data_IF_932925012855
#
_entry.id   IF_932925012855
#
_cell.length_a   1.000
_cell.length_b   1.000
_cell.length_c   1.000
_cell.angle_alpha   90.00
_cell.angle_beta   90.00
_cell.angle_gamma   90.00
#
_symmetry.space_group_name_H-M   'P 1'
#
loop_
_entity.id
_entity.type
_entity.pdbx_description
1 polymer ?
#
# COMPACT_ATOMS: atom_id res chain seq x y z
N UNK A 1 -21.56 -44.92 -35.90
CA UNK A 1 -20.01 -44.50 -35.89
C UNK A 1 -20.02 -42.69 -35.59
N UNK A 2 -20.51 -42.18 -34.56
CA UNK A 2 -20.88 -41.31 -34.32
C UNK A 2 -20.76 -40.74 -32.37
N UNK A 3 -20.61 -42.00 -31.23
CA UNK A 3 -20.33 -41.52 -30.41
C UNK A 3 -18.54 -41.46 -30.01
N UNK A 4 -17.71 -41.89 -30.74
CA UNK A 4 -16.53 -41.44 -30.46
C UNK A 4 -16.02 -39.65 -30.60
N UNK A 5 -17.09 -38.78 -31.71
CA UNK A 5 -16.55 -37.60 -31.72
C UNK A 5 -17.42 -36.26 -30.64
N UNK A 6 -18.85 -36.69 -30.30
CA UNK A 6 -18.63 -36.13 -28.76
C UNK A 6 -18.12 -35.90 -27.88
N UNK A 7 -17.87 -37.49 -27.36
CA UNK A 7 -16.76 -37.73 -26.33
C UNK A 7 -15.45 -36.78 -26.20
N UNK A 8 -14.54 -36.58 -27.92
CA UNK A 8 -13.94 -35.63 -27.63
C UNK A 8 -14.12 -34.11 -27.58
N UNK A 9 -15.32 -33.29 -28.09
CA UNK A 9 -15.61 -32.77 -27.74
C UNK A 9 -16.27 -32.10 -26.29
N UNK A 10 -16.55 -33.11 -25.67
CA UNK A 10 -16.94 -33.12 -24.29
C UNK A 10 -15.76 -33.15 -23.12
N UNK A 11 -14.83 -33.20 -24.20
CA UNK A 11 -12.79 -33.29 -23.16
C UNK A 11 -12.24 -32.10 -23.47
N UNK A 12 -12.21 -31.64 -24.95
CA UNK A 12 -12.22 -30.06 -24.86
C UNK A 12 -13.03 -29.36 -24.20
N UNK A 13 -14.19 -29.36 -24.41
CA UNK A 13 -14.77 -28.22 -23.86
C UNK A 13 -14.47 -28.08 -22.37
N UNK A 14 -14.53 -29.14 -21.50
CA UNK A 14 -13.96 -29.27 -19.88
C UNK A 14 -12.61 -28.97 -19.85
N UNK A 15 -11.85 -28.98 -20.67
CA UNK A 15 -10.31 -28.61 -20.77
C UNK A 15 -10.24 -27.39 -20.47
N UNK A 16 -11.33 -26.66 -21.88
CA UNK A 16 -10.86 -25.15 -21.71
C UNK A 16 -11.30 -24.51 -20.57
N UNK A 17 -12.90 -25.16 -20.36
CA UNK A 17 -13.69 -24.49 -18.76
C UNK A 17 -12.44 -24.47 -17.59
N UNK A 18 -11.70 -25.80 -17.12
CA UNK A 18 -10.52 -25.71 -16.44
C UNK A 18 -9.32 -24.55 -16.69
N UNK A 19 -9.25 -24.27 -17.86
CA UNK A 19 -8.12 -23.45 -18.23
C UNK A 19 -8.87 -22.22 -18.11
N UNK A 20 -9.71 -21.89 -18.07
CA UNK A 20 -10.36 -20.35 -18.01
C UNK A 20 -10.75 -20.13 -16.68
N UNK A 21 -11.18 -21.09 -15.94
CA UNK A 21 -11.17 -21.42 -14.52
C UNK A 21 -10.04 -20.73 -13.42
N UNK A 22 -8.70 -21.47 -14.43
CA UNK A 22 -7.17 -21.34 -13.95
C UNK A 22 -7.00 -19.72 -14.21
N UNK A 23 -7.38 -19.58 -15.38
CA UNK A 23 -7.09 -17.81 -16.27
C UNK A 23 -7.65 -17.06 -14.68
N UNK A 24 -9.00 -17.29 -14.61
CA UNK A 24 -9.82 -16.73 -13.76
C UNK A 24 -9.41 -16.50 -12.29
N UNK A 25 -8.50 -17.83 -11.54
CA UNK A 25 -8.14 -17.83 -10.52
C UNK A 25 -6.76 -17.41 -10.51
N UNK A 26 -6.19 -17.27 -11.19
CA UNK A 26 -4.31 -16.59 -11.28
C UNK A 26 -4.31 -15.22 -11.68
N UNK A 27 -5.12 -14.53 -12.05
CA UNK A 27 -5.74 -13.46 -12.63
C UNK A 27 -6.18 -12.14 -11.94
N UNK A 28 -6.65 -12.34 -10.27
CA UNK A 28 -6.92 -11.44 -9.63
C UNK A 28 -5.58 -11.63 -8.43
N UNK A 29 -4.46 -11.33 -8.58
CA UNK A 29 -3.72 -10.32 -7.66
C UNK A 29 -4.69 -9.27 -7.63
N UNK A 30 -5.13 -8.56 -6.54
CA UNK A 30 -6.19 -7.35 -6.50
C UNK A 30 -5.73 -6.33 -6.97
N UNK A 31 -6.13 -5.66 -8.15
CA UNK A 31 -5.54 -4.69 -8.53
C UNK A 31 -4.99 -3.35 -7.71
N UNK A 32 -6.34 -3.30 -6.77
CA UNK A 32 -6.29 -2.28 -5.84
C UNK A 32 -4.49 -2.35 -4.98
N UNK A 33 -4.06 -3.34 -5.03
CA UNK A 33 -2.54 -3.59 -4.23
C UNK A 33 -1.62 -3.52 -5.04
N UNK A 34 -1.60 -3.96 -6.49
CA UNK A 34 -0.24 -3.53 -7.35
C UNK A 34 -0.29 -1.87 -7.04
N UNK A 35 -1.60 -1.30 -7.28
CA UNK A 35 -0.99 0.29 -7.30
C UNK A 35 -1.08 1.19 -6.07
N UNK A 36 -0.68 -0.20 -4.78
CA UNK A 36 -0.66 0.49 -3.15
C UNK A 36 0.44 -0.15 -2.71
N UNK A 37 1.58 -0.80 -4.16
CA UNK A 37 3.18 -0.79 -3.65
C UNK A 37 3.97 0.70 -4.29
N UNK A 38 4.68 1.52 -3.52
CA UNK A 38 5.48 2.46 -3.93
C UNK A 38 6.19 3.34 -2.94
N UNK A 39 6.68 4.37 -2.96
CA UNK A 39 7.18 5.03 -2.19
C UNK A 39 6.53 6.70 -2.73
N UNK A 40 5.82 7.05 -1.73
CA UNK A 40 5.09 8.82 -1.61
C UNK A 40 5.63 9.17 -1.14
N UNK A 41 6.37 10.78 -1.33
CA UNK A 41 6.84 11.58 -1.46
C UNK A 41 6.52 13.15 -0.85
N UNK A 42 6.72 13.96 -0.01
CA UNK A 42 6.41 15.40 0.51
C UNK A 42 7.50 16.50 0.97
N UNK A 43 7.95 17.47 0.56
CA UNK A 43 8.70 18.18 1.02
C UNK A 43 8.29 19.13 1.45
N UNK A 44 8.97 19.82 2.30
CA UNK A 44 8.56 21.49 2.83
C UNK A 44 7.62 21.45 4.19
N UNK A 45 7.47 20.21 4.80
CA UNK A 45 6.76 19.80 5.76
C UNK A 45 6.90 20.68 7.18
N UNK A 46 5.66 21.51 7.88
CA UNK A 46 5.87 22.07 8.91
C UNK A 46 4.45 21.46 9.64
N UNK A 47 5.09 21.06 10.82
CA UNK A 47 3.78 20.67 11.99
C UNK A 47 4.08 20.82 13.36
N UNK A 48 3.50 22.23 13.49
CA UNK A 48 3.85 22.87 14.97
C UNK A 48 4.83 23.71 14.34
N UNK A 49 6.29 23.65 15.92
CA UNK A 49 7.62 23.59 15.31
C UNK A 49 8.35 23.35 14.76
N UNK A 50 7.71 21.67 14.29
CA UNK A 50 8.59 20.67 13.78
C UNK A 50 8.96 21.38 11.78
N UNK A 51 10.21 21.39 11.45
CA UNK A 51 10.13 21.01 10.26
C UNK A 51 11.13 19.93 9.84
N UNK A 52 10.33 19.61 8.54
CA UNK A 52 10.68 18.31 7.84
C UNK A 52 10.55 18.89 6.29
N UNK A 53 11.62 18.61 6.24
CA UNK A 53 12.89 18.73 4.49
C UNK A 53 12.05 18.34 3.77
N UNK A 54 11.91 16.47 4.24
CA UNK A 54 11.62 15.85 3.23
C UNK A 54 10.69 14.31 4.10
N UNK A 55 9.58 13.81 3.64
CA UNK A 55 9.27 12.70 4.06
C UNK A 55 9.17 12.00 2.84
N UNK A 56 9.07 10.42 3.08
CA UNK A 56 9.07 9.28 2.28
C UNK A 56 8.41 8.23 3.46
N UNK A 57 7.41 7.98 2.86
CA UNK A 57 6.54 6.79 3.23
C UNK A 57 6.32 5.62 1.78
N UNK A 58 6.75 4.30 2.45
CA UNK A 58 6.58 3.51 1.34
C UNK A 58 6.31 1.86 1.88
N UNK A 59 5.21 1.64 1.44
CA UNK A 59 4.86 0.30 1.19
C UNK A 59 5.89 -0.84 0.90
N UNK A 60 6.34 -1.68 0.85
CA UNK A 60 7.05 -2.51 0.91
C UNK A 60 6.85 -3.94 1.55
N UNK A 61 7.51 -4.81 -0.36
CA UNK A 61 7.06 -5.95 -0.10
C UNK A 61 8.74 -7.29 0.42
N UNK A 62 8.64 -6.66 1.89
CA UNK A 62 10.27 -7.23 2.29
C UNK A 62 9.91 -7.51 4.03
N UNK A 63 8.31 -7.63 4.51
CA UNK A 63 8.51 -7.60 5.80
C UNK A 63 9.01 -8.92 6.46
N UNK A 64 9.60 -8.81 7.49
CA UNK A 64 10.30 -9.99 8.35
C UNK A 64 9.32 -10.58 9.41
N UNK A 65 9.20 -12.07 9.65
CA UNK A 65 8.55 -12.72 9.99
C UNK A 65 8.88 -12.44 11.91
N UNK A 66 10.09 -11.39 12.52
CA UNK A 66 10.23 -11.22 13.34
C UNK A 66 10.36 -9.88 13.96
N UNK A 67 9.26 -9.64 14.41
CA UNK A 67 9.23 -7.83 15.14
C UNK A 67 8.50 -6.55 14.78
N UNK A 68 8.45 -7.02 13.55
CA UNK A 68 7.93 -6.26 12.34
C UNK A 68 6.58 -5.80 12.44
N UNK A 69 5.79 -4.81 12.91
CA UNK A 69 4.32 -4.00 12.65
C UNK A 69 3.98 -4.23 11.21
N UNK A 70 3.56 -5.49 10.71
CA UNK A 70 3.32 -6.19 9.20
C UNK A 70 1.73 -5.79 8.89
N UNK A 71 2.21 -4.93 7.21
CA UNK A 71 0.50 -4.94 6.63
C UNK A 71 -0.24 -6.35 6.19
N UNK A 72 -0.70 -7.00 6.91
CA UNK A 72 -1.40 -7.84 5.70
C UNK A 72 -2.27 -7.61 5.32
N UNK A 73 -2.48 -8.38 3.70
CA UNK A 73 -3.63 -8.07 2.93
C UNK A 73 -3.57 -9.77 1.81
N UNK A 74 -4.71 -10.20 2.49
CA UNK A 74 -5.13 -11.16 2.28
C UNK A 74 -4.33 -12.07 2.57
N UNK A 75 -3.23 -13.00 2.00
CA UNK A 75 -2.24 -13.90 2.50
C UNK A 75 -0.66 -13.27 2.41
N UNK A 76 -0.86 -11.83 2.06
CA UNK A 76 0.42 -11.09 1.94
C UNK A 76 1.11 -10.41 2.71
N UNK A 77 2.15 -10.05 3.23
CA UNK A 77 2.84 -8.84 3.86
C UNK A 77 3.77 -8.46 3.55
N UNK A 78 3.65 -7.34 3.79
CA UNK A 78 4.11 -5.83 3.73
C UNK A 78 5.08 -4.80 5.30
N UNK A 79 5.77 -4.36 4.98
CA UNK A 79 5.95 -3.34 5.92
C UNK A 79 5.84 -1.83 5.47
N UNK A 80 5.80 -1.15 6.64
CA UNK A 80 5.33 0.05 6.21
C UNK A 80 7.24 0.29 6.10
N UNK A 81 7.46 1.44 5.28
CA UNK A 81 8.51 2.29 5.95
C UNK A 81 8.64 3.88 6.06
N UNK A 82 8.86 4.66 6.98
CA UNK A 82 8.77 5.68 7.08
C UNK A 82 10.35 6.71 6.91
N UNK A 83 10.54 7.49 6.25
CA UNK A 83 11.87 8.32 5.92
C UNK A 83 11.30 9.35 6.23
N UNK A 84 12.45 10.29 7.65
CA UNK A 84 12.27 11.55 7.50
C UNK A 84 13.97 11.99 7.39
N UNK A 85 13.65 13.54 6.34
CA UNK A 85 15.23 13.77 5.98
C UNK A 85 16.30 13.13 5.82
N UNK A 86 16.07 11.72 5.26
CA UNK A 86 16.94 10.94 4.61
C UNK A 86 17.33 9.50 5.84
N UNK A 87 16.30 9.91 7.14
CA UNK A 87 16.67 8.74 8.24
C UNK A 87 15.30 7.81 8.13
N UNK A 88 15.41 6.51 8.09
CA UNK A 88 14.19 5.97 8.37
C UNK A 88 14.38 5.43 9.82
N UNK A 89 12.72 5.76 10.27
CA UNK A 89 12.33 5.62 10.88
C UNK A 89 12.10 4.03 11.63
N UNK A 90 12.50 3.55 12.72
CA UNK A 90 13.06 2.02 13.20
C UNK A 90 11.64 1.35 13.82
N UNK A 91 11.26 2.76 14.53
CA UNK A 91 9.48 1.84 14.90
C UNK A 91 8.17 2.71 14.48
N UNK A 92 7.68 2.15 13.71
CA UNK A 92 6.75 2.31 13.03
C UNK A 92 5.46 1.50 13.34
N UNK A 93 4.44 1.99 14.00
CA UNK A 93 3.19 1.38 14.65
C UNK A 93 2.75 1.23 13.70
N UNK A 94 1.93 0.25 13.06
CA UNK A 94 0.87 0.36 11.86
C UNK A 94 -0.32 0.08 12.54
N UNK A 95 -1.11 0.67 12.04
CA UNK A 95 -2.99 0.68 12.74
C UNK A 95 -4.00 -0.29 11.79
N UNK A 96 -4.07 0.18 10.44
CA UNK A 96 -5.07 -0.03 9.43
C UNK A 96 -4.48 0.34 8.28
N UNK A 97 -4.88 -0.67 7.13
CA UNK A 97 -4.72 -0.58 5.66
C UNK A 97 -5.61 -1.33 4.76
N UNK A 98 -6.77 -0.15 4.48
CA UNK A 98 -7.27 -0.38 2.96
C UNK A 98 -6.88 0.42 2.12
N UNK A 99 -7.72 1.56 2.00
CA UNK A 99 -7.56 2.73 1.19
C UNK A 99 -6.70 3.79 2.01
N UNK A 100 -6.88 3.57 3.33
CA UNK A 100 -6.12 4.70 4.01
C UNK A 100 -5.14 3.68 4.99
N UNK A 101 -3.61 4.58 4.95
CA UNK A 101 -2.77 3.85 5.94
C UNK A 101 -2.76 4.98 7.01
N UNK A 102 -2.63 4.16 7.87
CA UNK A 102 -2.77 4.96 9.74
C UNK A 102 -1.42 4.41 10.43
N UNK A 103 0.17 5.11 10.76
CA UNK A 103 0.72 4.79 11.32
C UNK A 103 1.19 6.09 12.33
N UNK A 104 1.52 5.53 13.90
CA UNK A 104 2.40 6.57 14.54
C UNK A 104 3.86 6.46 15.14
N UNK A 105 4.94 6.92 14.92
CA UNK A 105 6.44 6.74 14.94
C UNK A 105 6.96 7.64 15.75
N UNK A 106 8.32 7.33 16.46
CA UNK A 106 8.96 8.57 16.81
C UNK A 106 9.77 9.45 16.69
N UNK A 107 9.54 10.57 16.76
CA UNK A 107 10.66 11.53 15.94
C UNK A 107 11.33 12.46 16.39
N UNK A 108 12.51 12.59 17.05
CA UNK A 108 13.01 13.85 17.65
C UNK A 108 12.86 13.85 18.79
N UNK A 109 12.48 13.11 19.24
CA UNK A 109 11.54 12.60 21.00
C UNK A 109 10.16 13.23 21.21
N UNK A 110 9.59 13.72 19.57
CA UNK A 110 7.71 14.00 19.70
C UNK A 110 7.39 12.18 19.22
N UNK A 111 6.25 11.97 19.53
CA UNK A 111 5.30 11.07 18.78
C UNK A 111 4.44 11.50 18.24
N UNK A 112 4.87 11.11 16.61
CA UNK A 112 4.16 11.19 15.51
C UNK A 112 2.54 10.38 15.20
N UNK A 113 1.65 11.41 14.39
CA UNK A 113 0.74 10.29 13.77
C UNK A 113 0.79 10.58 12.52
N UNK A 114 0.77 9.56 11.42
CA UNK A 114 0.59 9.87 9.95
C UNK A 114 -0.78 9.31 9.08
N UNK A 115 -1.70 10.10 8.74
CA UNK A 115 -2.71 9.45 8.10
C UNK A 115 -2.78 9.58 6.47
N UNK A 116 -2.78 8.63 6.05
CA UNK A 116 -2.84 8.40 4.44
C UNK A 116 -3.77 8.42 3.67
N UNK A 117 -4.25 8.58 2.67
CA UNK A 117 -5.69 8.00 1.80
C UNK A 117 -5.54 8.42 0.50
N UNK A 118 -5.45 7.37 -0.08
CA UNK A 118 -4.94 7.17 -1.53
C UNK A 118 -5.67 7.19 -2.68
N UNK A 119 -5.56 8.34 -3.85
CA UNK A 119 -6.69 8.75 -4.60
C UNK A 119 -6.07 9.09 -5.90
N UNK A 120 -7.01 8.36 -6.33
CA UNK A 120 -6.51 9.19 -8.02
C UNK A 120 -7.02 9.77 -9.02
N UNK A 121 -6.38 10.84 -9.19
CA UNK A 121 -6.73 11.79 -10.54
C UNK A 121 -8.02 11.56 -11.49
N UNK A 122 -8.77 11.58 -11.36
CA UNK A 122 -10.14 11.84 -12.67
C UNK A 122 -9.31 12.01 -13.68
N UNK A 123 -8.56 13.21 -13.99
CA UNK A 123 -8.11 14.12 -15.21
C UNK A 123 -7.45 13.44 -15.35
N UNK A 124 -5.87 12.81 -14.59
CA UNK A 124 -4.50 12.38 -15.36
C UNK A 124 -4.51 11.19 -14.85
N UNK A 125 -4.89 10.38 -14.25
CA UNK A 125 -5.27 9.14 -13.60
C UNK A 125 -4.08 8.75 -12.82
N UNK A 126 -3.10 9.92 -12.43
CA UNK A 126 -2.27 10.24 -11.35
C UNK A 126 -2.68 9.74 -9.99
N UNK A 127 -2.08 8.99 -9.65
CA UNK A 127 -2.27 8.21 -8.12
C UNK A 127 -1.37 9.53 -6.75
N UNK A 128 -2.25 10.17 -6.05
CA UNK A 128 -1.41 10.41 -4.97
C UNK A 128 -2.07 9.99 -3.64
N UNK A 129 -1.25 10.41 -2.47
CA UNK A 129 -1.86 10.22 -1.05
C UNK A 129 -2.04 12.18 -1.04
N UNK A 130 -3.36 12.12 0.00
CA UNK A 130 -4.13 12.95 0.68
C UNK A 130 -3.48 12.89 2.12
N UNK A 131 -2.71 13.49 2.66
CA UNK A 131 -1.53 12.98 4.22
C UNK A 131 -1.78 14.07 4.56
N UNK A 132 -1.68 13.64 6.25
CA UNK A 132 -1.89 14.52 7.37
C UNK A 132 -0.88 14.18 8.26
N UNK A 133 0.30 14.52 8.98
CA UNK A 133 1.08 14.80 9.44
C UNK A 133 0.57 15.50 11.17
N UNK A 134 0.73 14.50 12.18
CA UNK A 134 0.43 15.23 13.10
C UNK A 134 1.50 15.02 14.66
N UNK A 135 1.53 15.95 15.55
CA UNK A 135 2.16 16.15 16.50
C UNK A 135 1.02 15.03 17.79
N UNK A 136 0.98 13.97 18.58
CA UNK A 136 0.39 13.73 19.10
C UNK A 136 0.20 14.83 20.80
N UNK A 137 -1.09 14.64 20.69
CA UNK A 137 -1.65 16.12 21.41
C UNK A 137 -1.10 17.58 21.06
N UNK A 138 -0.92 17.64 19.72
CA UNK A 138 -0.41 18.88 19.36
C UNK A 138 -1.28 19.24 17.84
N UNK A 139 -0.03 20.44 16.96
CA UNK A 139 -0.60 20.35 15.46
C UNK A 139 -0.44 19.08 14.97
N UNK A 140 -0.97 19.62 13.49
CA UNK A 140 -1.86 18.87 12.15
C UNK A 140 -1.33 19.87 11.34
N UNK A 141 -0.80 19.14 10.33
CA UNK A 141 -0.53 19.45 8.85
C UNK A 141 -1.48 18.48 7.82
N UNK A 142 -1.49 19.09 6.75
CA UNK A 142 -2.24 18.55 5.85
C UNK A 142 -1.09 18.56 4.37
N UNK A 143 -1.00 17.61 3.69
CA UNK A 143 0.07 18.07 2.20
C UNK A 143 -0.18 17.12 1.46
N UNK A 144 -0.26 17.23 0.25
CA UNK A 144 -0.42 15.86 -0.67
C UNK A 144 1.50 15.14 -0.94
N UNK A 145 1.06 14.01 -1.47
CA UNK A 145 2.50 13.57 -1.79
C UNK A 145 1.87 12.51 -2.80
N UNK A 146 3.08 12.58 -3.86
CA UNK A 146 3.28 11.82 -5.06
C UNK A 146 3.72 10.67 -4.84
N UNK A 147 3.09 9.96 -5.94
CA UNK A 147 3.79 8.78 -5.93
C UNK A 147 5.41 9.06 -6.68
N UNK A 148 6.19 8.07 -6.55
CA UNK A 148 7.85 8.00 -6.89
C UNK A 148 7.53 6.72 -7.92
#
# INVERSE_FOLDING_TARGET
MTTKLHKKLDCILCCLLALFALLMMAGCKDKELEMRLGTWTAENIHVGSTEIAKLEVSILDDASDEGDDVLLVGEERYRLAVVINGEEIADVGVMYYTNTLNCTFSWNGQEMAFEGTLKESRETGAVYMDAHLRVIGGDMQSFMMEAK
#
